data_IF_360467550419
#
_entry.id   IF_360467550419
#
_cell.length_a   1.000
_cell.length_b   1.000
_cell.length_c   1.000
_cell.angle_alpha   90.00
_cell.angle_beta   90.00
_cell.angle_gamma   90.00
#
_symmetry.space_group_name_H-M   'P 1'
#
loop_
_entity.id
_entity.type
_entity.pdbx_description
1 polymer ?
#
# COMPACT_ATOMS: atom_id res chain seq x y z
N UNK A 1 -22.44 -16.69 -10.78
CA UNK A 1 -20.87 -17.71 -11.00
C UNK A 1 -21.20 -19.28 -10.92
N UNK A 2 -20.89 -20.22 -11.68
CA UNK A 2 -20.86 -21.83 -11.31
C UNK A 2 -19.93 -22.29 -10.70
N UNK A 3 -20.25 -23.14 -10.35
CA UNK A 3 -19.46 -23.53 -8.95
C UNK A 3 -18.04 -24.06 -9.79
N UNK A 4 -18.35 -24.57 -11.08
CA UNK A 4 -17.20 -24.91 -11.92
C UNK A 4 -16.09 -23.76 -11.69
N UNK A 5 -16.50 -22.59 -12.02
CA UNK A 5 -16.30 -21.50 -12.36
C UNK A 5 -15.05 -20.72 -11.23
N UNK A 6 -15.62 -21.69 -9.67
CA UNK A 6 -14.98 -21.03 -8.68
C UNK A 6 -14.10 -21.91 -8.83
N UNK A 7 -13.86 -22.83 -9.00
CA UNK A 7 -12.69 -24.01 -8.92
C UNK A 7 -11.53 -24.07 -9.67
N UNK A 8 -12.08 -23.79 -11.31
CA UNK A 8 -10.89 -23.20 -12.51
C UNK A 8 -10.56 -21.62 -11.54
N UNK A 9 -10.88 -20.68 -11.08
CA UNK A 9 -10.87 -19.64 -10.64
C UNK A 9 -9.32 -20.16 -9.17
N UNK A 10 -9.63 -21.12 -8.78
CA UNK A 10 -8.94 -21.58 -7.16
C UNK A 10 -8.08 -22.13 -7.32
N UNK A 11 -8.05 -23.17 -8.91
CA UNK A 11 -7.02 -23.85 -9.82
C UNK A 11 -5.55 -22.53 -9.62
N UNK A 12 -6.15 -21.75 -10.64
CA UNK A 12 -5.26 -21.09 -11.32
C UNK A 12 -4.57 -20.11 -10.02
N UNK A 13 -5.23 -19.74 -9.62
CA UNK A 13 -4.78 -18.89 -8.29
C UNK A 13 -3.57 -19.37 -7.60
N UNK A 14 -3.37 -20.81 -7.34
CA UNK A 14 -3.06 -21.52 -6.60
C UNK A 14 -1.61 -21.69 -7.53
N UNK A 15 -1.94 -22.50 -9.03
CA UNK A 15 -0.80 -22.68 -9.51
C UNK A 15 -0.02 -21.44 -10.04
N UNK A 16 -0.79 -20.03 -9.97
CA UNK A 16 0.04 -18.23 -10.31
C UNK A 16 0.92 -18.16 -8.77
N UNK A 17 0.56 -18.50 -8.11
CA UNK A 17 1.43 -18.41 -6.79
C UNK A 17 2.75 -19.59 -6.68
N UNK A 18 2.97 -20.77 -7.35
CA UNK A 18 3.64 -21.57 -7.50
C UNK A 18 4.07 -21.72 -8.64
N UNK A 19 3.93 -20.77 -9.75
CA UNK A 19 4.68 -20.37 -10.88
C UNK A 19 6.08 -19.29 -10.50
N UNK A 20 7.32 -19.83 -11.27
CA UNK A 20 8.27 -18.83 -11.56
C UNK A 20 8.52 -17.81 -12.78
N UNK A 21 7.46 -16.84 -12.06
CA UNK A 21 7.41 -15.30 -13.56
C UNK A 21 8.61 -14.62 -13.82
N UNK A 22 9.57 -14.81 -12.95
CA UNK A 22 11.06 -13.71 -12.85
C UNK A 22 11.71 -14.08 -14.63
N UNK A 23 11.20 -15.21 -14.85
CA UNK A 23 12.54 -15.71 -15.80
C UNK A 23 11.95 -16.02 -17.60
N UNK A 24 10.61 -15.34 -18.16
CA UNK A 24 10.41 -15.21 -19.38
C UNK A 24 10.01 -13.90 -19.60
N UNK A 25 11.33 -13.48 -20.45
CA UNK A 25 10.66 -12.28 -21.63
C UNK A 25 9.49 -12.87 -22.74
N UNK A 26 9.01 -14.06 -22.78
CA UNK A 26 8.52 -14.28 -23.66
C UNK A 26 7.19 -13.73 -24.06
N UNK A 27 7.30 -12.92 -25.43
CA UNK A 27 5.93 -12.39 -25.92
C UNK A 27 4.70 -13.90 -26.16
N UNK A 28 3.59 -12.92 -25.57
CA UNK A 28 2.19 -14.07 -25.55
C UNK A 28 1.61 -13.65 -26.49
N UNK A 29 0.90 -14.47 -27.82
CA UNK A 29 -0.06 -14.02 -29.11
C UNK A 29 -1.49 -15.10 -28.78
N UNK A 30 -2.22 -14.32 -28.86
CA UNK A 30 -3.55 -15.31 -29.11
C UNK A 30 -4.23 -14.84 -30.08
N UNK A 31 -5.02 -15.51 -30.83
CA UNK A 31 -5.59 -15.69 -32.14
C UNK A 31 -7.18 -15.59 -31.75
N UNK A 32 -7.57 -14.55 -32.24
CA UNK A 32 -9.25 -14.60 -32.51
C UNK A 32 -9.78 -15.35 -33.73
N UNK A 33 -10.13 -16.30 -33.86
CA UNK A 33 -11.02 -16.76 -34.86
C UNK A 33 -11.83 -15.78 -35.69
N UNK A 34 -12.07 -15.30 -36.67
CA UNK A 34 -12.41 -14.47 -37.58
C UNK A 34 -12.86 -13.66 -37.15
N UNK A 35 -12.97 -12.50 -36.10
CA UNK A 35 -13.23 -11.50 -35.62
C UNK A 35 -12.03 -10.42 -35.91
N UNK A 36 -12.65 -9.10 -36.64
CA UNK A 36 -11.99 -7.72 -36.31
C UNK A 36 -12.75 -6.84 -35.12
N UNK A 37 -11.95 -6.56 -34.37
CA UNK A 37 -12.66 -5.43 -33.84
C UNK A 37 -12.70 -3.77 -33.61
N UNK A 38 -13.89 -3.61 -34.32
CA UNK A 38 -14.09 -2.46 -34.91
C UNK A 38 -13.83 -1.39 -33.59
N UNK A 39 -14.13 -1.48 -32.68
CA UNK A 39 -14.16 -0.78 -31.54
C UNK A 39 -13.46 -1.85 -30.18
N UNK A 40 -12.28 -1.57 -30.01
CA UNK A 40 -11.71 -2.24 -28.87
C UNK A 40 -12.03 -2.06 -27.62
N UNK A 41 -12.65 -0.85 -27.18
CA UNK A 41 -12.89 -0.14 -26.22
C UNK A 41 -14.04 -1.28 -25.48
N UNK A 42 -15.32 -1.34 -26.50
CA UNK A 42 -16.42 -1.63 -26.09
C UNK A 42 -16.64 -3.36 -26.15
N UNK A 43 -15.97 -3.96 -27.00
CA UNK A 43 -15.43 -5.42 -27.48
C UNK A 43 -14.66 -6.16 -26.48
N UNK A 44 -13.46 -5.67 -25.91
CA UNK A 44 -12.81 -6.45 -24.37
C UNK A 44 -13.63 -6.06 -23.28
N UNK A 45 -14.38 -7.29 -23.10
CA UNK A 45 -14.79 -7.20 -21.87
C UNK A 45 -13.95 -7.83 -21.08
N UNK A 46 -13.47 -7.61 -19.70
CA UNK A 46 -13.10 -7.89 -18.72
C UNK A 46 -13.59 -9.19 -18.07
N UNK A 47 -12.77 -10.43 -18.12
CA UNK A 47 -13.36 -11.54 -17.54
C UNK A 47 -13.52 -12.75 -18.39
N UNK A 48 -13.70 -12.72 -19.91
CA UNK A 48 -14.08 -14.38 -20.42
C UNK A 48 -12.44 -14.57 -20.75
N UNK A 49 -12.70 -16.35 -20.50
CA UNK A 49 -11.86 -16.75 -20.99
C UNK A 49 -11.88 -16.77 -22.53
N UNK A 50 -10.60 -16.85 -23.26
CA UNK A 50 -10.94 -16.98 -24.65
C UNK A 50 -9.82 -17.80 -25.22
N UNK A 51 -10.48 -19.04 -25.92
CA UNK A 51 -9.41 -20.35 -26.16
C UNK A 51 -9.98 -20.44 -27.55
N UNK A 52 -9.47 -20.34 -28.87
CA UNK A 52 -10.19 -21.05 -30.03
C UNK A 52 -8.67 -20.36 -31.31
N UNK A 53 -8.13 -21.09 -31.64
CA UNK A 53 -6.80 -20.69 -32.51
C UNK A 53 -7.45 -21.33 -33.68
N UNK A 54 -7.31 -19.95 -34.82
CA UNK A 54 -7.61 -20.14 -36.44
C UNK A 54 -7.07 -19.37 -37.17
N UNK A 55 -6.60 -19.83 -38.51
CA UNK A 55 -5.67 -19.07 -39.66
C UNK A 55 -6.07 -17.99 -40.18
N UNK A 56 -7.45 -17.04 -39.55
CA UNK A 56 -7.60 -15.60 -39.93
C UNK A 56 -8.06 -15.02 -38.53
N UNK A 57 -7.64 -13.70 -38.27
CA UNK A 57 -8.70 -13.21 -37.21
C UNK A 57 -7.43 -11.65 -36.55
N UNK A 58 -7.74 -11.60 -35.58
CA UNK A 58 -7.23 -10.76 -34.53
C UNK A 58 -5.95 -11.25 -34.20
N UNK A 59 -5.37 -10.71 -33.57
CA UNK A 59 -3.88 -10.93 -33.06
C UNK A 59 -3.75 -10.32 -31.46
N UNK A 60 -4.29 -10.52 -30.60
CA UNK A 60 -4.33 -9.74 -29.24
C UNK A 60 -2.35 -10.13 -29.00
N UNK A 61 -1.61 -9.20 -28.73
CA UNK A 61 -0.21 -9.17 -28.29
C UNK A 61 -0.35 -8.66 -26.67
N UNK A 62 0.27 -9.65 -25.47
CA UNK A 62 0.30 -9.41 -24.34
C UNK A 62 1.65 -9.19 -24.39
N UNK A 63 1.50 -7.59 -23.28
CA UNK A 63 3.10 -7.58 -22.57
C UNK A 63 3.01 -8.61 -21.78
N UNK A 64 4.53 -8.88 -21.28
CA UNK A 64 4.64 -9.74 -20.37
C UNK A 64 4.69 -9.37 -18.99
N UNK A 65 4.47 -7.77 -18.70
CA UNK A 65 4.07 -7.00 -17.25
C UNK A 65 2.69 -7.37 -16.98
N UNK A 66 1.72 -8.50 -17.65
CA UNK A 66 1.05 -8.85 -17.59
C UNK A 66 0.49 -9.98 -16.70
N UNK A 67 1.37 -10.82 -16.76
CA UNK A 67 1.60 -12.12 -16.11
C UNK A 67 2.24 -11.54 -14.57
N UNK A 68 2.51 -10.25 -14.19
CA UNK A 68 3.30 -9.84 -13.41
C UNK A 68 2.10 -9.00 -12.99
N UNK A 69 0.70 -8.75 -13.21
CA UNK A 69 -0.08 -7.74 -12.47
C UNK A 69 -0.44 -8.50 -10.99
N UNK A 70 -0.92 -7.49 -9.81
CA UNK A 70 -1.27 -8.50 -8.59
C UNK A 70 -2.22 -8.96 -8.54
N UNK A 71 -3.79 -8.92 -9.48
CA UNK A 71 -4.66 -8.86 -9.49
C UNK A 71 -5.07 -10.00 -10.59
N UNK A 72 -4.17 -10.61 -11.65
CA UNK A 72 -4.31 -10.70 -13.13
C UNK A 72 -3.83 -12.43 -12.63
N UNK A 73 -4.08 -13.38 -12.06
CA UNK A 73 -3.80 -14.81 -11.81
C UNK A 73 -3.47 -15.20 -13.38
N UNK A 74 -2.63 -15.90 -13.55
CA UNK A 74 -2.31 -16.75 -14.61
C UNK A 74 -1.17 -17.73 -14.50
N UNK A 75 -1.77 -19.06 -15.26
CA UNK A 75 -0.47 -20.03 -14.92
C UNK A 75 -0.36 -21.06 -16.55
N UNK A 76 0.68 -21.40 -16.68
CA UNK A 76 1.38 -22.22 -17.83
C UNK A 76 0.89 -23.18 -17.44
N UNK A 77 0.15 -23.99 -18.20
CA UNK A 77 -0.49 -25.70 -18.99
C UNK A 77 -0.03 -26.12 -19.58
N UNK A 78 0.76 -27.06 -19.55
CA UNK A 78 1.51 -28.16 -20.27
C UNK A 78 0.14 -28.36 -21.18
N UNK A 79 0.06 -28.29 -22.26
CA UNK A 79 -0.43 -29.38 -23.26
C UNK A 79 0.63 -30.21 -24.20
N UNK A 80 0.16 -31.48 -24.98
CA UNK A 80 1.31 -32.32 -25.40
C UNK A 80 1.91 -31.47 -27.23
N UNK A 81 1.31 -30.29 -27.69
CA UNK A 81 2.33 -29.54 -28.67
C UNK A 81 2.34 -28.25 -28.11
N UNK A 82 2.03 -27.62 -26.98
CA UNK A 82 2.71 -26.16 -26.27
C UNK A 82 2.61 -26.23 -24.99
N UNK A 83 2.80 -24.91 -25.34
CA UNK A 83 2.73 -24.29 -23.74
C UNK A 83 1.09 -23.27 -23.75
N UNK A 84 -0.11 -23.26 -22.92
CA UNK A 84 -1.03 -23.16 -22.71
C UNK A 84 -1.14 -21.71 -21.84
N UNK A 85 -1.58 -20.45 -21.95
CA UNK A 85 -1.58 -19.64 -20.39
C UNK A 85 -3.02 -19.23 -20.34
N UNK A 86 -3.46 -19.73 -19.32
CA UNK A 86 -4.87 -19.38 -18.66
C UNK A 86 -4.37 -18.55 -17.79
N UNK A 87 -5.69 -17.38 -18.25
CA UNK A 87 -5.79 -16.22 -17.31
C UNK A 87 -6.99 -16.34 -16.30
N UNK A 88 -7.08 -16.21 -15.45
CA UNK A 88 -8.35 -16.11 -14.23
C UNK A 88 -9.01 -15.31 -14.43
N UNK A 89 -10.45 -14.94 -14.50
CA UNK A 89 -11.42 -14.75 -14.41
C UNK A 89 -11.38 -13.47 -13.37
N UNK A 90 -11.43 -12.30 -13.08
CA UNK A 90 -10.97 -11.09 -12.54
C UNK A 90 -12.58 -11.59 -11.34
N UNK A 91 -12.39 -11.86 -10.17
CA UNK A 91 -13.29 -11.97 -9.00
C UNK A 91 -14.22 -10.69 -9.28
N UNK A 92 -15.63 -10.43 -9.55
CA UNK A 92 -15.83 -9.45 -8.93
C UNK A 92 -16.69 -9.67 -7.76
N UNK A 93 -16.08 -9.32 -6.88
CA UNK A 93 -16.46 -9.11 -5.66
C UNK A 93 -17.79 -8.05 -5.30
N UNK A 94 -19.24 -9.49 -5.10
CA UNK A 94 -20.21 -8.67 -4.84
C UNK A 94 -21.07 -7.76 -4.06
N UNK A 95 -19.48 -7.24 -2.95
CA UNK A 95 -19.89 -7.20 -1.89
C UNK A 95 -19.33 -5.42 -1.74
N UNK A 96 -18.68 -4.95 -2.61
CA UNK A 96 -17.86 -3.97 -2.97
C UNK A 96 -18.07 -3.05 -4.28
N UNK A 97 -18.40 -1.79 -4.25
CA UNK A 97 -19.14 -1.17 -5.65
C UNK A 97 -18.11 -1.51 -6.52
N UNK A 98 -18.88 -2.49 -7.26
CA UNK A 98 -18.49 -3.27 -8.75
C UNK A 98 -17.99 -2.51 -9.88
N UNK A 99 -18.65 -1.01 -9.87
CA UNK A 99 -18.34 -0.41 -10.99
C UNK A 99 -17.16 0.41 -10.49
N UNK A 100 -16.57 0.69 -9.28
CA UNK A 100 -15.07 1.30 -9.41
C UNK A 100 -14.00 -0.32 -9.91
N UNK A 101 -14.21 -1.33 -9.45
CA UNK A 101 -13.65 -2.32 -10.02
C UNK A 101 -13.44 -2.40 -11.51
N UNK A 102 -14.30 -2.41 -11.30
CA UNK A 102 -14.50 -2.77 -13.49
C UNK A 102 -13.88 -1.26 -13.92
N UNK A 103 -13.85 -0.01 -13.68
CA UNK A 103 -13.04 1.20 -13.73
C UNK A 103 -11.76 0.97 -13.68
N UNK A 104 -10.94 0.00 -12.47
CA UNK A 104 -9.67 0.14 -11.87
C UNK A 104 -8.90 -0.92 -12.73
N UNK A 105 -9.73 -2.11 -13.47
CA UNK A 105 -9.73 -3.18 -13.46
C UNK A 105 -9.79 -3.02 -15.58
N UNK A 106 -9.85 -1.75 -16.09
CA UNK A 106 -10.24 -1.48 -17.34
C UNK A 106 -8.66 -2.01 -18.13
N UNK A 107 -8.84 -3.00 -19.36
CA UNK A 107 -7.85 -2.96 -20.08
C UNK A 107 -7.31 -1.67 -20.87
N UNK A 108 -5.71 -1.45 -20.97
CA UNK A 108 -5.49 -0.08 -21.82
C UNK A 108 -4.73 -1.31 -23.12
N UNK A 109 -6.35 -1.80 -24.02
CA UNK A 109 -5.87 -2.34 -25.26
C UNK A 109 -5.73 -1.24 -26.61
N UNK A 110 -4.68 -1.16 -27.51
CA UNK A 110 -4.07 -0.46 -28.69
C UNK A 110 -3.61 -0.92 -29.53
N UNK A 111 -4.38 -0.51 -30.85
CA UNK A 111 -4.23 -1.37 -32.33
C UNK A 111 -2.68 -0.78 -32.48
N UNK A 112 -2.08 -1.96 -32.52
CA UNK A 112 -0.56 -2.03 -33.04
C UNK A 112 -0.35 -1.74 -34.43
N UNK A 113 -1.05 -2.64 -35.13
CA UNK A 113 -0.78 -2.67 -36.44
C UNK A 113 -2.34 -3.31 -36.93
N UNK A 114 -2.70 -2.88 -38.36
CA UNK A 114 -3.70 -3.35 -39.11
C UNK A 114 -4.17 -3.43 -40.28
N UNK A 115 -4.44 -4.53 -41.26
CA UNK A 115 -4.62 -4.76 -42.61
C UNK A 115 -6.21 -5.28 -42.55
N UNK A 116 -5.52 -5.60 -43.95
CA UNK A 116 -7.36 -5.93 -44.39
C UNK A 116 -7.63 -7.45 -43.57
N UNK A 117 -6.86 -8.32 -43.87
CA UNK A 117 -7.50 -9.32 -42.60
C UNK A 117 -6.65 -9.79 -41.33
N UNK A 118 -6.12 -8.63 -40.65
CA UNK A 118 -5.31 -9.37 -39.33
C UNK A 118 -5.03 -7.47 -38.57
N UNK A 119 -5.97 -7.93 -38.01
CA UNK A 119 -5.53 -6.81 -36.29
C UNK A 119 -4.40 -7.08 -35.20
N UNK A 120 -3.44 -6.66 -35.43
CA UNK A 120 -2.46 -6.59 -33.72
C UNK A 120 -3.29 -5.73 -32.95
N UNK A 121 -3.28 -6.02 -31.78
CA UNK A 121 -4.18 -5.23 -30.29
C UNK A 121 -2.59 -5.60 -29.37
N UNK A 122 -2.29 -4.46 -29.04
CA UNK A 122 -1.58 -4.94 -27.51
C UNK A 122 -1.95 -4.61 -26.33
N UNK A 123 -2.39 -5.46 -25.50
CA UNK A 123 -2.88 -5.17 -23.78
C UNK A 123 -1.77 -5.12 -23.08
N UNK A 124 -2.02 -3.98 -22.30
CA UNK A 124 -1.27 -3.73 -21.62
C UNK A 124 -2.13 -3.35 -19.95
N UNK A 125 -1.50 -4.01 -18.80
CA UNK A 125 -2.15 -4.21 -17.55
C UNK A 125 -2.09 -2.34 -17.18
N UNK A 126 -3.03 -1.68 -17.01
CA UNK A 126 -3.76 -0.30 -16.22
C UNK A 126 -2.87 -0.15 -15.49
N UNK A 127 -2.49 -1.48 -13.87
CA UNK A 127 -1.88 -1.02 -12.71
C UNK A 127 -0.41 -0.73 -12.79
N UNK A 128 0.20 -1.55 -14.04
CA UNK A 128 1.63 -0.81 -14.46
C UNK A 128 1.56 0.70 -14.91
N UNK A 129 0.98 1.43 -15.82
CA UNK A 129 1.09 2.68 -16.43
C UNK A 129 1.08 3.75 -15.11
N UNK A 130 -0.01 3.59 -14.24
CA UNK A 130 -0.04 4.84 -13.10
C UNK A 130 1.15 4.53 -11.93
N UNK A 131 0.78 3.06 -11.79
CA UNK A 131 2.20 2.91 -10.92
C UNK A 131 3.34 3.46 -11.13
N UNK A 132 3.95 3.45 -12.34
CA UNK A 132 5.47 3.61 -13.25
C UNK A 132 5.55 4.81 -13.12
N UNK A 133 4.30 5.55 -13.80
CA UNK A 133 4.17 6.93 -13.95
C UNK A 133 4.60 7.75 -12.29
N UNK A 134 4.07 7.33 -11.14
CA UNK A 134 3.71 7.60 -9.92
C UNK A 134 5.09 7.52 -9.45
N UNK A 135 5.75 5.94 -9.72
CA UNK A 135 7.17 5.35 -9.59
C UNK A 135 8.01 6.49 -10.05
N UNK A 136 8.08 6.79 -11.43
CA UNK A 136 8.65 7.80 -11.88
C UNK A 136 8.78 8.85 -11.29
N UNK A 137 7.63 9.52 -11.07
CA UNK A 137 7.73 11.10 -10.16
C UNK A 137 7.84 11.15 -8.77
N UNK A 138 7.43 10.01 -7.90
CA UNK A 138 8.36 9.70 -6.84
C UNK A 138 9.65 9.43 -6.53
N UNK A 139 10.23 8.67 -7.46
CA UNK A 139 11.59 8.53 -7.84
C UNK A 139 12.70 9.24 -8.11
N UNK A 140 12.35 10.50 -8.73
CA UNK A 140 12.39 11.30 -9.46
C UNK A 140 12.52 12.78 -8.40
N UNK A 141 11.42 12.65 -7.41
CA UNK A 141 11.71 12.95 -6.09
C UNK A 141 12.25 12.78 -5.06
N UNK A 142 12.63 11.26 -4.52
CA UNK A 142 13.19 10.76 -3.50
C UNK A 142 13.98 10.25 -3.71
N UNK A 143 15.22 9.92 -4.45
CA UNK A 143 16.26 9.47 -4.75
C UNK A 143 17.07 9.27 -3.02
N UNK A 144 17.03 10.01 -2.56
CA UNK A 144 17.88 9.41 -0.66
C UNK A 144 16.68 8.81 -0.08
N UNK A 145 15.71 9.00 0.13
CA UNK A 145 14.70 8.22 1.03
C UNK A 145 14.28 6.82 0.45
N UNK A 146 14.63 6.67 -0.98
CA UNK A 146 14.27 5.16 -1.24
C UNK A 146 15.44 4.13 -0.87
N UNK A 147 16.74 4.63 -0.75
CA UNK A 147 17.78 3.64 -0.54
C UNK A 147 17.66 3.67 1.15
N UNK A 148 17.42 4.74 1.77
CA UNK A 148 17.46 4.44 3.58
C UNK A 148 16.04 3.61 3.52
N UNK A 149 14.64 3.66 2.99
CA UNK A 149 13.54 2.55 3.17
C UNK A 149 14.01 1.14 3.17
N UNK A 150 14.75 1.48 1.64
CA UNK A 150 15.01 -0.17 1.28
C UNK A 150 16.24 -1.31 2.23
N UNK A 151 17.21 0.34 2.86
CA UNK A 151 18.34 -0.70 3.95
C UNK A 151 17.59 -0.93 5.41
N UNK A 152 16.41 -0.09 5.71
CA UNK A 152 15.37 -0.44 6.61
C UNK A 152 14.41 -1.71 6.45
N UNK A 153 13.92 -1.89 5.47
CA UNK A 153 13.34 -3.09 5.10
C UNK A 153 13.71 -4.52 4.89
N UNK A 154 15.37 -4.57 4.15
CA UNK A 154 16.04 -5.43 4.26
C UNK A 154 16.61 -5.98 5.52
N UNK A 155 16.88 -4.78 6.07
CA UNK A 155 17.01 -4.71 7.65
C UNK A 155 16.28 -5.83 8.76
N UNK A 156 14.98 -5.29 8.68
CA UNK A 156 14.10 -5.95 9.50
C UNK A 156 13.58 -7.54 8.67
N UNK A 157 13.82 -7.69 7.53
CA UNK A 157 13.52 -8.65 6.91
C UNK A 157 14.22 -9.39 7.24
N UNK A 158 16.23 -9.56 7.55
CA UNK A 158 16.99 -9.86 7.79
C UNK A 158 16.81 -10.54 9.23
N UNK A 159 16.73 -9.87 9.86
CA UNK A 159 16.36 -9.84 11.19
C UNK A 159 15.16 -10.82 11.80
N UNK A 160 14.36 -10.55 11.37
CA UNK A 160 12.72 -11.34 11.40
C UNK A 160 12.58 -12.71 11.25
N UNK A 161 13.74 -13.04 9.89
CA UNK A 161 13.68 -14.11 9.62
C UNK A 161 14.66 -15.26 10.19
N UNK A 162 15.86 -14.55 10.37
CA UNK A 162 16.64 -14.80 11.71
C UNK A 162 15.76 -15.08 13.17
N UNK A 163 14.81 -14.25 13.49
CA UNK A 163 13.79 -14.40 15.14
C UNK A 163 13.36 -16.24 14.68
N UNK A 164 12.95 -15.77 13.59
CA UNK A 164 11.53 -16.69 13.06
C UNK A 164 12.35 -18.36 13.06
N UNK A 165 13.84 -18.42 12.14
CA UNK A 165 14.43 -19.33 12.22
C UNK A 165 14.72 -19.81 13.92
N UNK A 166 15.11 -19.05 14.66
CA UNK A 166 15.43 -19.12 16.07
C UNK A 166 14.81 -20.00 16.66
N UNK A 167 13.28 -18.86 16.48
CA UNK A 167 12.17 -19.49 17.50
C UNK A 167 11.44 -21.28 17.06
N UNK A 168 11.79 -21.07 15.65
CA UNK A 168 11.37 -22.49 14.99
C UNK A 168 12.27 -23.51 15.59
N UNK A 169 13.16 -23.09 15.31
CA UNK A 169 14.48 -24.32 15.93
C UNK A 169 15.02 -24.69 17.02
N UNK A 170 14.14 -23.95 17.68
CA UNK A 170 14.21 -24.04 19.29
C UNK A 170 13.02 -24.85 20.00
N UNK A 171 11.95 -25.32 19.07
CA UNK A 171 10.85 -26.39 19.63
C UNK A 171 11.39 -27.12 19.70
N UNK A 172 12.05 -28.34 19.29
CA UNK A 172 12.77 -29.56 19.55
C UNK A 172 13.33 -29.84 21.16
N UNK A 173 13.39 -29.21 22.00
CA UNK A 173 13.96 -29.88 23.26
C UNK A 173 14.02 -29.78 24.32
N UNK A 174 12.33 -28.64 24.28
CA UNK A 174 11.98 -28.16 25.85
C UNK A 174 11.40 -28.86 26.70
N UNK A 175 11.37 -28.94 28.06
CA UNK A 175 10.79 -29.81 29.01
C UNK A 175 9.06 -29.07 28.93
N UNK A 176 8.26 -29.57 30.16
CA UNK A 176 7.34 -29.44 29.93
C UNK A 176 6.74 -28.17 30.93
N UNK A 177 8.22 -27.53 31.67
CA UNK A 177 7.91 -26.54 32.14
C UNK A 177 7.64 -25.11 31.68
N UNK A 178 8.37 -25.21 30.42
CA UNK A 178 8.22 -24.15 29.48
C UNK A 178 6.74 -23.67 28.98
N UNK A 179 5.59 -23.95 29.17
CA UNK A 179 4.68 -23.89 28.44
C UNK A 179 3.98 -22.59 28.37
N UNK A 180 3.90 -22.13 29.97
CA UNK A 180 3.49 -20.75 30.21
C UNK A 180 3.93 -19.99 29.80
N UNK A 181 5.41 -19.69 29.45
CA UNK A 181 6.29 -18.52 29.48
C UNK A 181 5.72 -18.63 27.10
N UNK A 182 6.24 -19.70 27.35
CA UNK A 182 5.96 -20.16 25.17
C UNK A 182 4.33 -19.74 25.07
N UNK A 183 3.05 -19.84 25.89
CA UNK A 183 1.50 -19.61 25.66
C UNK A 183 1.78 -17.78 25.36
N UNK A 184 2.52 -17.03 26.31
CA UNK A 184 2.58 -15.94 26.99
C UNK A 184 3.08 -15.07 25.31
N UNK A 185 4.10 -16.39 25.00
CA UNK A 185 4.96 -15.47 23.71
C UNK A 185 4.26 -15.63 22.38
N UNK A 186 3.55 -16.75 22.30
CA UNK A 186 2.71 -16.83 21.29
C UNK A 186 1.59 -15.92 21.55
N UNK A 187 0.72 -15.55 22.22
CA UNK A 187 -0.23 -14.70 22.93
C UNK A 187 0.33 -13.42 22.09
N UNK A 188 1.74 -12.77 22.57
CA UNK A 188 3.04 -11.25 22.67
C UNK A 188 2.68 -12.04 20.60
N UNK A 189 3.24 -12.27 20.58
CA UNK A 189 3.36 -12.29 18.95
C UNK A 189 1.82 -11.81 17.90
N UNK A 190 1.24 -12.75 18.49
CA UNK A 190 0.12 -12.81 17.83
C UNK A 190 -0.54 -10.80 17.89
N UNK A 191 -0.60 -10.47 18.93
CA UNK A 191 -0.78 -9.31 19.54
C UNK A 191 0.00 -8.33 18.67
N UNK A 192 1.06 -8.47 18.56
CA UNK A 192 2.30 -7.83 17.41
C UNK A 192 1.78 -7.63 15.94
N UNK A 193 1.41 -8.59 15.88
CA UNK A 193 1.24 -8.91 14.51
C UNK A 193 -0.13 -8.02 14.18
N UNK A 194 -1.23 -7.95 15.07
CA UNK A 194 -2.36 -7.38 15.11
C UNK A 194 -2.55 -5.85 15.05
N UNK A 195 -1.68 -5.54 16.00
CA UNK A 195 -1.07 -3.92 16.39
C UNK A 195 -0.32 -3.55 15.17
N UNK A 196 0.54 -4.22 14.57
CA UNK A 196 1.25 -3.78 13.31
C UNK A 196 0.31 -3.92 12.09
N UNK A 197 -0.71 -4.42 11.64
CA UNK A 197 -1.70 -4.51 10.87
C UNK A 197 -2.73 -3.24 11.15
N UNK A 198 -3.00 -3.23 12.41
CA UNK A 198 -3.87 -1.99 12.99
C UNK A 198 -3.23 -0.87 12.37
N UNK A 199 -1.66 -0.51 12.89
CA UNK A 199 -0.30 0.71 12.63
C UNK A 199 -0.89 0.72 11.10
N UNK A 200 -0.10 -0.53 10.60
CA UNK A 200 -0.19 0.22 9.11
C UNK A 200 -1.69 0.85 8.85
N UNK A 201 -2.72 -0.06 8.93
CA UNK A 201 -3.78 0.29 8.60
C UNK A 201 -3.98 2.10 8.89
N UNK A 202 -4.22 2.11 10.10
CA UNK A 202 -4.06 3.79 10.56
C UNK A 202 -2.82 4.87 9.35
N UNK A 203 -1.51 4.35 9.83
CA UNK A 203 -0.91 4.81 8.75
C UNK A 203 -1.70 5.49 7.42
N UNK A 204 -1.37 4.44 6.46
CA UNK A 204 -2.00 4.71 5.37
C UNK A 204 -3.55 5.46 5.14
N UNK A 205 -4.32 5.75 6.29
CA UNK A 205 -5.43 6.49 5.87
C UNK A 205 -5.14 7.80 6.51
N UNK A 206 -3.71 8.02 6.86
CA UNK A 206 -3.19 9.39 7.81
C UNK A 206 -2.84 9.99 6.69
N UNK A 207 -3.11 11.17 5.76
CA UNK A 207 -3.21 11.97 4.80
C UNK A 207 -1.69 12.91 5.24
N UNK A 208 -1.16 13.45 6.14
CA UNK A 208 -0.38 14.32 7.08
C UNK A 208 1.22 13.38 7.26
N UNK A 209 1.96 14.12 6.24
CA UNK A 209 3.22 13.89 6.50
C UNK A 209 3.81 13.51 8.06
N UNK A 210 3.51 14.79 8.72
CA UNK A 210 4.13 14.89 10.08
C UNK A 210 3.80 13.58 11.16
N UNK A 211 2.41 12.72 10.73
CA UNK A 211 2.30 12.35 11.81
C UNK A 211 2.52 10.65 11.51
N UNK A 212 3.15 10.36 9.70
CA UNK A 212 3.51 9.82 9.83
C UNK A 212 5.16 9.27 10.71
N UNK A 213 5.99 10.19 10.63
CA UNK A 213 7.61 10.52 11.23
C UNK A 213 6.80 10.07 12.95
N UNK A 214 6.02 10.25 13.71
CA UNK A 214 5.45 10.07 14.74
C UNK A 214 5.41 8.79 15.01
N UNK A 215 4.60 8.39 14.40
CA UNK A 215 4.27 6.80 14.20
C UNK A 215 5.26 6.05 13.93
N UNK A 216 6.09 6.37 13.30
CA UNK A 216 7.60 5.30 13.08
C UNK A 216 8.43 5.10 14.25
N UNK A 217 8.36 6.23 14.84
CA UNK A 217 9.13 6.89 16.07
C UNK A 217 8.61 5.93 17.47
N UNK A 218 7.38 5.50 17.64
CA UNK A 218 6.56 4.74 18.42
C UNK A 218 6.33 3.58 17.97
N UNK A 219 6.76 3.19 17.27
CA UNK A 219 6.81 1.56 16.54
C UNK A 219 8.09 1.42 16.87
N UNK A 220 9.17 1.88 16.60
CA UNK A 220 10.81 1.87 16.89
C UNK A 220 10.89 1.61 18.51
N UNK A 221 10.09 2.60 19.21
CA UNK A 221 10.52 2.58 20.75
C UNK A 221 9.92 1.17 21.40
N UNK A 222 8.80 0.73 20.74
CA UNK A 222 7.41 0.10 21.12
C UNK A 222 8.57 -1.57 20.63
N UNK A 223 10.03 -1.66 19.91
CA UNK A 223 10.37 -2.90 19.13
C UNK A 223 10.92 -3.22 19.75
N UNK A 224 12.18 -1.76 20.36
CA UNK A 224 13.07 -1.99 21.08
C UNK A 224 13.22 -2.53 22.06
N UNK A 225 11.85 -2.00 22.93
CA UNK A 225 11.42 -2.38 24.54
C UNK A 225 11.15 -3.73 24.36
N UNK A 226 10.59 -4.67 23.11
CA UNK A 226 10.03 -5.74 22.77
C UNK A 226 11.92 -6.66 23.01
N UNK A 227 12.77 -6.40 22.31
CA UNK A 227 14.11 -7.08 22.40
C UNK A 227 14.63 -7.35 23.15
N UNK A 228 14.66 -5.86 24.00
CA UNK A 228 15.23 -5.98 25.45
C UNK A 228 14.45 -7.39 26.35
N UNK A 229 12.73 -7.14 26.93
CA UNK A 229 12.38 -8.07 27.42
C UNK A 229 12.47 -9.46 26.78
N UNK A 230 12.57 -9.91 25.57
CA UNK A 230 13.02 -10.93 24.91
C UNK A 230 14.58 -11.69 25.65
N UNK A 231 15.79 -10.77 25.31
CA UNK A 231 16.80 -10.84 26.02
C UNK A 231 17.00 -11.02 26.99
N UNK A 232 16.49 -10.71 27.73
CA UNK A 232 16.33 -10.89 29.27
C UNK A 232 15.52 -12.41 29.51
N UNK A 233 14.75 -11.96 28.92
CA UNK A 233 13.88 -13.47 29.56
C UNK A 233 14.46 -14.76 29.17
N UNK A 234 15.06 -14.57 28.10
CA UNK A 234 16.34 -15.49 27.41
C UNK A 234 17.03 -15.93 28.48
N UNK A 235 17.65 -14.93 29.16
CA UNK A 235 18.72 -15.09 30.04
C UNK A 235 18.85 -15.38 31.03
N UNK A 236 17.10 -14.91 32.02
CA UNK A 236 16.67 -15.19 33.14
C UNK A 236 16.66 -17.09 33.15
N UNK A 237 15.83 -17.58 31.73
CA UNK A 237 15.99 -18.92 31.89
C UNK A 237 16.89 -19.66 31.78
N UNK A 238 18.33 -19.07 32.08
CA UNK A 238 19.99 -19.91 31.87
C UNK A 238 19.95 -20.00 33.26
N UNK A 239 19.62 -19.49 34.02
CA UNK A 239 20.31 -19.94 35.72
C UNK A 239 20.07 -21.12 36.16
N UNK A 240 20.65 -21.90 36.81
CA UNK A 240 20.77 -22.81 37.34
C UNK A 240 19.87 -22.86 38.42
N UNK A 241 20.34 -22.05 39.63
CA UNK A 241 19.68 -21.62 41.33
C UNK A 241 18.50 -20.93 41.21
N UNK A 242 17.68 -21.27 42.61
CA UNK A 242 16.24 -20.99 42.69
C UNK A 242 16.71 -19.64 43.32
N UNK A 243 17.46 -19.56 44.22
CA UNK A 243 18.17 -18.45 45.13
C UNK A 243 18.48 -17.22 44.10
N UNK A 244 19.10 -17.40 42.98
CA UNK A 244 19.73 -16.76 42.44
C UNK A 244 18.59 -15.77 41.39
N UNK A 245 17.48 -16.89 41.07
CA UNK A 245 16.40 -16.67 40.06
C UNK A 245 14.93 -15.62 40.75
N UNK A 246 15.19 -15.86 42.06
CA UNK A 246 14.50 -14.96 43.18
C UNK A 246 14.78 -13.27 42.99
N UNK A 247 16.16 -13.09 42.96
CA UNK A 247 16.66 -11.95 43.20
C UNK A 247 16.85 -11.22 42.39
N UNK A 248 16.79 -12.19 40.81
CA UNK A 248 16.67 -11.43 39.39
C UNK A 248 15.84 -11.15 39.07
N UNK A 249 14.42 -11.42 39.42
CA UNK A 249 12.92 -11.73 39.35
C UNK A 249 13.23 -10.58 39.98
N UNK A 250 13.40 -10.74 40.90
CA UNK A 250 12.68 -8.70 41.51
C UNK A 250 13.07 -7.92 41.13
N UNK A 251 14.35 -7.66 40.96
CA UNK A 251 15.67 -6.87 39.64
C UNK A 251 15.02 -6.32 38.41
N UNK A 252 14.49 -7.41 37.71
CA UNK A 252 14.15 -7.42 36.71
C UNK A 252 12.30 -6.30 36.52
N UNK A 253 11.45 -7.29 37.69
CA UNK A 253 10.28 -6.67 37.69
C UNK A 253 11.04 -4.79 38.14
N UNK A 254 11.55 -4.64 38.86
CA UNK A 254 12.02 -3.27 39.29
C UNK A 254 12.62 -2.75 37.89
N UNK A 255 13.39 -2.78 37.10
CA UNK A 255 13.83 -2.46 35.41
C UNK A 255 12.55 -2.49 34.76
N UNK A 256 11.74 -3.60 34.90
CA UNK A 256 10.52 -3.04 34.27
C UNK A 256 9.23 -2.29 34.21
N UNK A 257 9.13 -2.13 35.79
CA UNK A 257 8.39 -0.80 36.18
C UNK A 257 9.28 0.62 36.12
N UNK A 258 10.50 0.56 36.03
CA UNK A 258 11.70 2.07 35.66
C UNK A 258 11.33 1.82 33.73
N UNK A 259 11.04 1.01 32.98
CA UNK A 259 10.97 0.78 32.05
C UNK A 259 9.78 1.84 31.46
N UNK A 260 8.80 0.96 31.88
CA UNK A 260 6.87 1.29 31.84
C UNK A 260 6.59 2.44 32.18
N UNK A 261 7.43 2.92 33.16
CA UNK A 261 7.37 4.57 33.97
C UNK A 261 8.02 5.58 32.81
N UNK A 262 9.21 5.56 32.15
CA UNK A 262 9.78 5.89 31.10
C UNK A 262 9.02 6.03 30.08
N UNK A 263 8.48 5.29 29.55
CA UNK A 263 7.59 4.95 28.77
C UNK A 263 6.28 6.07 29.06
N UNK A 264 5.45 5.51 29.93
CA UNK A 264 4.04 6.32 29.93
C UNK A 264 4.74 7.63 30.14
N UNK A 265 5.65 8.03 30.52
CA UNK A 265 6.21 9.72 30.77
C UNK A 265 6.53 10.30 28.96
N UNK A 266 7.11 9.05 28.50
CA UNK A 266 7.16 9.36 26.86
C UNK A 266 6.07 9.84 26.13
N UNK A 267 5.00 9.30 26.86
CA UNK A 267 3.36 8.82 25.88
C UNK A 267 2.98 10.56 26.41
N UNK A 268 3.50 10.63 27.75
CA UNK A 268 2.90 11.73 28.59
C UNK A 268 3.00 12.79 27.78
N UNK A 269 4.70 12.86 27.32
CA UNK A 269 5.07 14.27 26.69
C UNK A 269 5.02 14.59 25.66
N UNK A 270 4.21 13.25 25.06
CA UNK A 270 4.17 13.01 23.09
C UNK A 270 2.57 13.85 22.93
N UNK A 271 2.03 13.30 23.90
CA UNK A 271 0.35 13.82 24.15
C UNK A 271 0.62 15.35 24.09
N UNK A 272 1.13 15.72 25.72
CA UNK A 272 1.13 17.28 25.70
C UNK A 272 1.83 18.20 24.24
N UNK A 273 2.87 17.50 23.66
CA UNK A 273 2.91 18.28 22.72
C UNK A 273 2.31 18.27 21.38
N UNK A 274 1.52 16.89 21.68
CA UNK A 274 0.46 17.63 20.05
C UNK A 274 -0.56 18.30 20.64
N UNK A 275 -1.32 17.92 21.80
CA UNK A 275 -2.09 19.21 22.10
C UNK A 275 -1.75 20.56 22.14
N UNK A 276 -0.50 20.80 22.37
CA UNK A 276 0.25 21.94 22.27
C UNK A 276 0.66 22.50 20.27
N UNK A 277 0.39 21.42 19.71
CA UNK A 277 0.96 21.58 18.24
C UNK A 277 -0.65 21.49 17.58
N UNK A 278 -1.69 21.29 18.09
CA UNK A 278 -3.22 21.24 17.45
C UNK A 278 -3.90 22.90 18.01
N UNK A 279 -3.33 23.48 19.57
CA UNK A 279 -3.99 24.43 19.65
C UNK A 279 -3.24 25.59 18.89
N UNK A 280 -1.65 25.44 18.92
CA UNK A 280 -1.28 26.31 17.89
C UNK A 280 -1.61 26.56 16.44
N UNK A 281 -2.17 25.26 16.16
CA UNK A 281 -2.40 25.72 14.31
C UNK A 281 -3.66 25.79 14.63
N UNK A 282 -4.70 25.64 15.76
CA UNK A 282 -5.73 26.45 15.82
C UNK A 282 -6.03 27.83 15.58
N UNK A 283 -5.15 28.17 16.26
CA UNK A 283 -4.52 30.17 16.56
C UNK A 283 -4.14 30.44 15.16
N UNK A 284 -3.58 29.96 14.44
CA UNK A 284 -2.33 30.11 13.23
C UNK A 284 -3.87 30.79 12.38
N UNK A 285 -4.41 29.59 12.37
CA UNK A 285 -6.04 29.21 11.50
C UNK A 285 -6.55 30.73 11.53
N UNK A 286 -7.23 31.05 12.83
CA UNK A 286 -7.74 32.07 13.21
C UNK A 286 -7.29 33.30 12.78
N UNK A 287 -5.90 33.61 13.15
CA UNK A 287 -5.03 34.71 12.56
C UNK A 287 -5.02 34.84 10.85
N UNK A 288 -5.23 34.02 10.03
CA UNK A 288 -4.88 33.99 8.63
C UNK A 288 -6.33 34.24 8.54
N UNK A 289 -7.75 33.95 9.29
CA UNK A 289 -8.99 33.96 8.86
C UNK A 289 -9.06 35.67 8.74
N UNK A 290 -8.97 36.12 10.28
CA UNK A 290 -8.41 37.58 10.38
C UNK A 290 -8.33 38.64 9.16
N UNK A 291 -6.73 37.76 8.92
CA UNK A 291 -6.02 39.14 8.00
C UNK A 291 -6.84 38.57 7.03
N UNK A 292 -7.62 37.73 6.27
CA UNK A 292 -8.28 37.47 5.08
C UNK A 292 -9.95 37.91 4.94
N UNK A 293 -10.34 38.31 6.28
CA UNK A 293 -11.17 39.36 6.72
C UNK A 293 -10.65 40.96 6.16
N UNK A 294 -9.31 41.19 6.84
CA UNK A 294 -9.33 42.54 7.14
C UNK A 294 -8.62 42.96 5.71
N UNK A 295 -8.09 41.83 4.71
CA UNK A 295 -7.67 42.57 3.42
C UNK A 295 -9.22 42.78 2.21
N UNK A 296 -9.99 41.43 2.07
CA UNK A 296 -11.15 41.58 1.53
C UNK A 296 -12.11 43.45 1.72
N UNK A 297 -12.15 43.77 3.21
CA UNK A 297 -12.38 44.53 3.59
C UNK A 297 -12.13 45.51 2.64
N UNK A 298 -10.50 45.60 3.07
CA UNK A 298 -9.84 46.76 2.41
C UNK A 298 -9.94 46.83 0.68
N UNK A 299 -9.87 45.38 0.33
CA UNK A 299 -10.21 45.66 -1.46
C UNK A 299 -11.89 45.88 -1.29
N UNK A 300 -12.45 45.53 -0.91
CA UNK A 300 -13.61 46.43 -0.94
C UNK A 300 -14.40 48.02 -0.88
N UNK A 301 -13.48 48.64 0.28
CA UNK A 301 -13.56 50.18 0.47
C UNK A 301 -12.61 50.31 -0.99
N UNK A 302 -11.37 50.01 -1.27
CA UNK A 302 -10.93 50.36 -2.59
C UNK A 302 -11.77 50.05 -4.01
N UNK A 303 -12.63 49.38 -4.23
CA UNK A 303 -12.99 49.46 -5.16
C UNK A 303 -14.40 50.33 -5.19
N UNK A 304 -14.76 50.78 -3.57
CA UNK A 304 -16.01 51.39 -3.70
C UNK A 304 -15.57 52.93 -4.22
N UNK A 305 -13.75 53.21 -3.63
CA UNK A 305 -13.14 54.48 -3.99
C UNK A 305 -13.16 54.79 -5.87
N UNK A 306 -12.81 53.72 -6.55
CA UNK A 306 -12.76 53.99 -7.79
C UNK A 306 -14.01 53.69 -8.40
N UNK A 307 -15.49 53.19 -8.44
CA UNK A 307 -16.56 53.82 -8.81
C UNK A 307 -17.25 54.98 -8.32
N UNK A 308 -16.80 55.59 -6.85
CA UNK A 308 -16.72 57.04 -6.90
C UNK A 308 -16.67 58.25 -7.54
N UNK A 309 -15.14 57.87 -7.58
CA UNK A 309 -14.22 58.49 -8.90
C UNK A 309 -14.49 58.17 -10.05
N UNK A 310 -15.07 57.29 -10.82
CA UNK A 310 -15.61 56.56 -11.98
C UNK A 310 -16.84 57.83 -12.14
N UNK A 311 -17.54 57.99 -11.49
CA UNK A 311 -18.93 58.23 -11.40
C UNK A 311 -19.35 60.23 -11.07
N UNK A 312 -18.00 60.64 -10.06
CA UNK A 312 -17.70 61.83 -10.28
C UNK A 312 -17.06 62.70 -11.86
N UNK A 313 -16.12 61.48 -12.26
CA UNK A 313 -15.33 61.76 -13.38
C UNK A 313 -16.64 62.24 -14.11
N UNK A 314 -17.79 61.05 -14.77
CA UNK A 314 -18.89 61.09 -15.53
C UNK A 314 -19.77 61.99 -15.10
N UNK A 315 -19.91 62.66 -14.06
CA UNK A 315 -21.14 63.78 -13.79
C UNK A 315 -20.01 65.25 -14.18
N UNK A 316 -18.84 65.48 -14.00
CA UNK A 316 -18.14 66.58 -14.40
C UNK A 316 -18.10 66.59 -16.11
N UNK A 317 -18.06 65.60 -16.78
CA UNK A 317 -17.91 65.60 -18.34
C UNK A 317 -19.16 66.20 -18.62
N UNK A 318 -20.43 65.70 -17.90
CA UNK A 318 -21.44 66.52 -18.17
C UNK A 318 -21.96 67.63 -17.95
N UNK A 319 -21.31 68.34 -17.40
CA UNK A 319 -21.03 69.68 -16.51
C UNK A 319 -20.03 70.61 -17.87
N UNK A 320 -19.79 70.02 -18.62
CA UNK A 320 -18.40 70.75 -19.27
C UNK A 320 -18.65 71.05 -20.81
N UNK A 321 -20.07 70.49 -21.17
CA UNK A 321 -20.78 70.32 -22.38
C UNK A 321 -22.15 71.17 -22.51
N UNK A 322 -22.54 72.03 -20.82
CA UNK A 322 -23.29 73.36 -21.25
C UNK A 322 -22.14 74.37 -21.30
#
# INVERSE_FOLDING_TARGET
MSIISIYLYTAIQILHRHERREESETEFYYKLKGVILENIENEIKVGFFLSVISNEGCILHFHPSMRRANIIFSCDMPRQYGREILFARSFVHFDMNAKAMIETNKWNAKVESENKYTQMTNLVSCTNITLIYILQYVAKKTKRLKRYLMMIIDFLHEKSIIIIRYVLGVQFSLQPTFTFSFMLFQFYILFFILFERLFLHIFFNIKTKHYTLFLIVLFLNHSILFCIFFYLSCFIANFPDVVEKTLFVNFFNFVLLLLMSIFNFCITLLIASFICFKTFRTFDNDVVVQQKKKLSQYFKFKMMKIRYHKHFQCRFSLISQK
#
